data_IF_258653402936
#
_entry.id   IF_258653402936
#
_cell.length_a   1.000
_cell.length_b   1.000
_cell.length_c   1.000
_cell.angle_alpha   90.00
_cell.angle_beta   90.00
_cell.angle_gamma   90.00
#
_symmetry.space_group_name_H-M   'P 1'
#
loop_
_entity.id
_entity.type
_entity.pdbx_description
1 polymer ?
#
# COMPACT_ATOMS: atom_id res chain seq x y z
N UNK A 1 -29.73 27.23 -7.81
CA UNK A 1 -28.53 27.50 -8.62
C UNK A 1 -26.92 27.26 -7.32
N UNK A 2 -27.48 28.09 -6.90
CA UNK A 2 -26.31 28.54 -5.71
C UNK A 2 -25.69 27.37 -4.84
N UNK A 3 -26.43 26.02 -4.84
CA UNK A 3 -25.50 24.75 -4.42
C UNK A 3 -24.60 24.52 -4.89
N UNK A 4 -25.09 23.94 -6.56
CA UNK A 4 -24.07 23.67 -7.17
C UNK A 4 -23.23 24.77 -7.64
N UNK A 5 -22.91 25.61 -7.74
CA UNK A 5 -21.82 27.17 -7.65
C UNK A 5 -21.09 26.29 -6.38
N UNK A 6 -21.31 26.89 -5.11
CA UNK A 6 -21.02 26.14 -4.04
C UNK A 6 -19.76 24.48 -4.58
N UNK A 7 -20.42 23.65 -4.81
CA UNK A 7 -19.89 22.16 -5.22
C UNK A 7 -18.68 22.50 -6.00
N UNK A 8 -19.05 23.07 -7.15
CA UNK A 8 -17.90 23.75 -8.35
C UNK A 8 -16.70 24.46 -7.33
N UNK A 9 -17.19 25.74 -6.87
CA UNK A 9 -16.00 26.28 -5.34
C UNK A 9 -15.10 25.29 -5.05
N UNK A 10 -15.82 24.44 -4.01
CA UNK A 10 -15.00 23.55 -3.72
C UNK A 10 -14.52 22.37 -4.56
N UNK A 11 -14.48 22.24 -5.64
CA UNK A 11 -14.08 21.04 -6.60
C UNK A 11 -12.85 22.24 -7.06
N UNK A 12 -13.10 23.19 -7.27
CA UNK A 12 -11.66 24.45 -8.08
C UNK A 12 -10.59 24.12 -6.90
N UNK A 13 -10.75 24.38 -5.24
CA UNK A 13 -9.92 24.79 -4.44
C UNK A 13 -8.89 23.42 -4.03
N UNK A 14 -7.88 23.76 -4.59
CA UNK A 14 -6.65 23.27 -4.08
C UNK A 14 -6.56 22.71 -2.90
N UNK A 15 -6.52 23.77 -1.95
CA UNK A 15 -6.39 23.58 -0.09
C UNK A 15 -7.16 22.82 0.63
N UNK A 16 -8.01 22.37 0.12
CA UNK A 16 -9.01 21.40 0.89
C UNK A 16 -9.73 22.72 2.16
N UNK A 17 -9.74 23.86 2.01
CA UNK A 17 -10.30 24.92 3.03
C UNK A 17 -10.67 26.39 2.25
N UNK A 18 -11.96 26.23 2.54
CA UNK A 18 -12.71 27.23 1.66
C UNK A 18 -13.15 28.11 3.08
N UNK A 19 -12.48 29.47 2.55
CA UNK A 19 -12.74 30.57 4.06
C UNK A 19 -14.39 30.78 3.73
N UNK A 20 -15.46 31.11 4.52
CA UNK A 20 -16.72 31.90 4.53
C UNK A 20 -16.73 33.18 3.73
N UNK A 21 -15.90 33.15 3.82
CA UNK A 21 -15.71 35.25 3.41
C UNK A 21 -15.88 34.65 1.27
N UNK A 22 -14.89 33.70 1.08
CA UNK A 22 -15.09 33.50 -0.38
C UNK A 22 -16.68 32.78 -0.50
N UNK A 23 -17.15 31.53 0.67
CA UNK A 23 -18.33 31.30 -0.28
C UNK A 23 -19.32 32.23 -0.44
N UNK A 24 -19.34 33.09 0.81
CA UNK A 24 -20.43 34.44 1.14
C UNK A 24 -20.82 35.38 -0.05
N UNK A 25 -18.98 35.45 -0.47
CA UNK A 25 -18.97 36.44 -2.13
C UNK A 25 -19.57 35.24 -3.35
N UNK A 26 -19.22 34.44 -3.29
CA UNK A 26 -19.30 33.65 -4.73
C UNK A 26 -20.78 33.27 -4.48
N UNK A 27 -21.29 33.11 -3.54
CA UNK A 27 -23.31 32.42 -3.40
C UNK A 27 -23.71 33.62 -3.63
N UNK A 28 -23.38 34.84 -2.96
CA UNK A 28 -23.66 36.33 -2.94
C UNK A 28 -25.18 36.11 -1.74
N UNK A 29 -24.25 35.86 -0.93
CA UNK A 29 -25.68 35.57 0.53
C UNK A 29 -24.48 36.32 1.42
N UNK A 30 -25.69 36.25 2.96
CA UNK A 30 -24.70 37.19 3.76
C UNK A 30 -24.09 36.35 4.80
N UNK A 31 -23.25 36.43 5.86
CA UNK A 31 -22.06 35.72 5.94
C UNK A 31 -22.85 34.36 6.97
N UNK A 32 -24.00 35.03 7.99
CA UNK A 32 -24.58 34.37 8.67
C UNK A 32 -25.36 33.14 8.37
N UNK A 33 -25.42 33.40 6.63
CA UNK A 33 -26.17 31.97 6.06
C UNK A 33 -25.57 31.37 5.46
N UNK A 34 -23.72 31.42 5.49
CA UNK A 34 -23.19 30.12 4.62
C UNK A 34 -23.09 28.96 5.48
N UNK A 35 -23.43 28.66 6.83
CA UNK A 35 -23.57 27.43 7.30
C UNK A 35 -24.74 26.54 7.29
N UNK A 36 -25.78 27.02 6.53
CA UNK A 36 -26.83 26.83 6.09
C UNK A 36 -26.87 26.30 4.32
N UNK A 37 -26.19 27.03 3.92
CA UNK A 37 -25.91 26.70 3.01
C UNK A 37 -24.39 25.49 2.69
N UNK A 38 -23.72 25.52 3.61
CA UNK A 38 -22.92 24.69 3.30
C UNK A 38 -23.39 23.37 3.76
N UNK A 39 -24.38 23.35 4.83
CA UNK A 39 -25.01 22.02 5.30
C UNK A 39 -26.29 21.50 4.36
N UNK A 40 -26.85 22.17 3.36
CA UNK A 40 -27.57 21.76 2.61
C UNK A 40 -26.60 21.18 1.41
N UNK A 41 -25.84 21.70 0.85
CA UNK A 41 -25.15 21.05 0.14
C UNK A 41 -24.14 19.54 0.19
N UNK A 42 -23.85 19.55 1.84
CA UNK A 42 -23.56 18.15 2.10
C UNK A 42 -24.83 17.36 2.26
N UNK A 43 -26.08 17.37 2.81
CA UNK A 43 -27.24 16.80 2.69
C UNK A 43 -27.28 16.70 1.05
N UNK A 44 -27.45 17.51 0.49
CA UNK A 44 -27.10 17.09 -1.29
C UNK A 44 -26.48 16.00 -1.40
N UNK A 45 -25.33 15.45 -0.98
CA UNK A 45 -24.02 14.69 -1.61
C UNK A 45 -23.24 15.32 -2.31
N UNK A 46 -22.98 16.91 -2.41
CA UNK A 46 -22.44 16.59 -3.34
C UNK A 46 -21.27 17.34 -2.98
N UNK A 47 -20.97 17.66 -1.27
CA UNK A 47 -19.47 17.69 -1.14
C UNK A 47 -19.45 17.26 -0.07
N UNK A 48 -18.36 16.78 1.26
CA UNK A 48 -18.38 16.13 2.27
C UNK A 48 -17.23 16.67 2.52
N UNK A 49 -17.40 16.86 4.41
CA UNK A 49 -16.32 18.30 4.67
C UNK A 49 -16.84 18.35 6.16
N UNK A 50 -16.17 18.94 6.89
CA UNK A 50 -16.21 19.71 8.77
C UNK A 50 -16.44 20.99 8.29
N UNK A 51 -17.20 21.86 8.91
CA UNK A 51 -17.57 23.32 9.11
C UNK A 51 -16.16 23.38 10.75
N UNK A 52 -15.22 24.75 10.66
CA UNK A 52 -14.72 25.12 11.41
C UNK A 52 -15.40 26.48 11.49
N UNK A 53 -16.35 26.78 12.81
CA UNK A 53 -17.04 28.31 12.96
C UNK A 53 -16.13 28.91 13.75
N UNK A 54 -14.89 28.59 14.59
CA UNK A 54 -13.78 29.10 15.08
C UNK A 54 -13.13 29.86 14.02
N UNK A 55 -12.72 29.18 13.05
CA UNK A 55 -11.52 29.23 12.30
C UNK A 55 -12.12 30.29 10.79
N UNK A 56 -13.49 30.44 10.38
CA UNK A 56 -14.52 30.71 9.29
C UNK A 56 -14.07 30.10 8.44
N UNK A 57 -13.35 28.82 8.39
CA UNK A 57 -13.49 27.42 7.12
C UNK A 57 -14.28 26.46 6.97
N UNK A 58 -14.64 26.04 6.01
CA UNK A 58 -15.12 24.92 5.72
C UNK A 58 -14.29 24.08 5.00
N UNK A 59 -13.98 23.00 5.87
CA UNK A 59 -12.68 21.40 5.36
C UNK A 59 -13.32 20.73 4.78
N UNK A 60 -12.95 20.84 3.38
CA UNK A 60 -13.33 19.83 2.19
C UNK A 60 -12.70 18.73 1.94
N UNK A 61 -13.52 17.55 2.56
CA UNK A 61 -12.43 16.32 2.34
C UNK A 61 -13.01 15.33 0.77
N UNK A 62 -14.30 15.71 0.40
CA UNK A 62 -14.28 15.40 -1.00
C UNK A 62 -15.66 16.24 -1.42
N UNK A 63 -15.16 16.29 -2.90
CA UNK A 63 -16.33 16.93 -3.81
C UNK A 63 -16.46 16.21 -4.96
N UNK A 64 -18.02 15.55 -5.65
CA UNK A 64 -19.02 15.61 -6.64
C UNK A 64 -18.15 16.53 -7.57
N UNK A 65 -17.62 15.78 -8.72
CA UNK A 65 -17.05 17.00 -9.85
C UNK A 65 -18.54 16.26 -10.97
N UNK A 66 -19.43 17.71 -11.12
CA UNK A 66 -20.50 17.51 -11.95
C UNK A 66 -19.97 16.65 -13.68
N UNK A 67 -18.87 18.04 -14.13
CA UNK A 67 -18.16 17.39 -15.29
C UNK A 67 -16.72 17.35 -15.34
N UNK A 68 -16.09 16.11 -15.71
CA UNK A 68 -14.78 16.26 -16.20
C UNK A 68 -14.35 16.94 -17.16
N UNK A 69 -13.35 17.58 -16.91
CA UNK A 69 -13.12 18.53 -18.21
C UNK A 69 -11.71 17.76 -18.84
N UNK A 70 -10.94 18.09 -19.57
CA UNK A 70 -9.74 17.35 -20.15
C UNK A 70 -9.10 17.77 -19.03
N UNK A 71 -8.17 18.08 -18.20
CA UNK A 71 -7.41 18.50 -17.15
C UNK A 71 -8.02 17.11 -16.15
N UNK A 72 -8.66 17.20 -15.77
CA UNK A 72 -9.45 16.65 -14.50
C UNK A 72 -9.46 14.76 -15.12
N UNK A 73 -9.56 14.61 -16.67
CA UNK A 73 -9.33 12.92 -17.42
C UNK A 73 -8.20 12.66 -17.15
N UNK A 74 -7.32 13.87 -17.67
CA UNK A 74 -5.59 13.89 -17.74
C UNK A 74 -5.37 13.29 -16.44
N UNK A 75 -5.90 14.03 -15.50
CA UNK A 75 -5.32 13.35 -13.76
C UNK A 75 -5.35 12.17 -13.73
N UNK A 76 -6.45 11.79 -13.90
CA UNK A 76 -7.12 10.29 -13.62
C UNK A 76 -6.37 9.07 -14.37
N UNK A 77 -6.16 9.99 -15.59
CA UNK A 77 -4.92 8.49 -16.38
C UNK A 77 -4.03 8.55 -15.78
N UNK A 78 -2.97 9.75 -15.81
CA UNK A 78 -2.05 9.68 -15.07
C UNK A 78 -2.20 8.85 -13.88
N UNK A 79 -2.76 9.02 -12.56
CA UNK A 79 -3.10 8.13 -11.61
C UNK A 79 -3.24 6.16 -11.66
N UNK A 80 -3.94 6.64 -12.85
CA UNK A 80 -4.69 5.04 -13.38
C UNK A 80 -3.27 4.68 -13.85
N UNK A 81 -1.86 5.43 -14.23
CA UNK A 81 -0.87 4.57 -15.12
C UNK A 81 0.31 4.26 -13.70
N UNK A 82 0.36 5.22 -13.14
CA UNK A 82 1.22 5.00 -12.34
C UNK A 82 0.62 3.89 -11.44
N UNK A 83 -0.72 3.64 -10.90
CA UNK A 83 -1.54 2.72 -9.93
C UNK A 83 -1.10 0.83 -10.85
N UNK A 84 -1.20 1.22 -11.87
CA UNK A 84 -0.76 -0.24 -13.31
C UNK A 84 0.62 0.01 -12.96
N UNK A 85 1.84 0.55 -12.76
CA UNK A 85 2.93 0.40 -12.75
C UNK A 85 3.51 -0.24 -11.19
N UNK A 86 2.91 0.28 -10.31
CA UNK A 86 3.09 0.20 -8.86
C UNK A 86 2.30 -1.49 -9.06
N UNK A 87 1.38 -1.74 -9.63
CA UNK A 87 0.63 -3.16 -9.55
C UNK A 87 1.85 -4.14 -10.01
N UNK A 88 2.50 -3.42 -11.07
CA UNK A 88 3.47 -4.39 -12.29
C UNK A 88 4.94 -4.66 -10.90
N UNK A 89 5.11 -3.73 -10.50
CA UNK A 89 6.41 -3.83 -9.75
C UNK A 89 5.68 -4.58 -8.11
N UNK A 90 5.16 -4.61 -7.74
CA UNK A 90 4.19 -6.03 -6.65
C UNK A 90 4.14 -6.88 -7.33
N UNK A 91 3.80 -7.47 -8.30
CA UNK A 91 3.89 -8.23 -9.15
C UNK A 91 5.34 -9.08 -9.50
N UNK A 92 6.35 -8.01 -9.78
CA UNK A 92 7.51 -8.67 -9.62
C UNK A 92 8.14 -9.13 -8.48
N UNK A 93 8.18 -8.26 -7.39
CA UNK A 93 8.41 -8.64 -6.18
C UNK A 93 7.92 -10.09 -5.89
N UNK A 94 7.10 -10.24 -5.82
CA UNK A 94 6.12 -11.56 -5.56
C UNK A 94 6.64 -13.03 -6.36
N UNK A 95 7.09 -12.58 -7.58
CA UNK A 95 7.54 -13.62 -8.19
C UNK A 95 8.83 -13.81 -7.77
N UNK A 96 9.80 -12.42 -7.51
CA UNK A 96 11.62 -13.08 -7.21
C UNK A 96 11.59 -13.50 -5.47
N UNK A 97 10.69 -13.10 -5.07
CA UNK A 97 10.81 -13.46 -3.59
C UNK A 97 9.96 -14.92 -3.33
N UNK A 98 9.37 -15.35 -4.42
CA UNK A 98 8.97 -17.16 -4.65
C UNK A 98 9.81 -17.87 -5.32
N UNK A 99 10.67 -17.24 -6.41
CA UNK A 99 11.75 -17.82 -7.05
C UNK A 99 12.85 -18.01 -6.12
N UNK A 100 12.93 -17.03 -5.58
CA UNK A 100 14.17 -17.02 -3.88
C UNK A 100 13.53 -18.17 -2.94
N UNK A 101 12.31 -18.30 -2.19
CA UNK A 101 11.93 -19.30 -1.49
C UNK A 101 12.11 -20.89 -2.34
N UNK A 102 11.69 -20.84 -3.64
CA UNK A 102 11.92 -22.39 -4.30
C UNK A 102 13.69 -22.69 -4.19
N UNK A 103 14.12 -22.08 -4.66
CA UNK A 103 15.86 -21.95 -4.47
C UNK A 103 15.93 -22.05 -3.04
N UNK A 104 15.85 -21.33 -2.12
CA UNK A 104 16.21 -21.81 -1.06
C UNK A 104 15.90 -22.65 -0.02
N UNK A 105 14.86 -23.60 -0.62
CA UNK A 105 14.43 -24.82 0.02
C UNK A 105 14.99 -25.73 -0.91
N UNK A 106 15.23 -26.12 -2.07
CA UNK A 106 16.31 -26.82 -2.85
C UNK A 106 17.59 -27.02 -2.41
N UNK A 107 18.02 -25.36 -1.90
CA UNK A 107 19.56 -25.73 -1.44
C UNK A 107 19.69 -26.22 0.21
N UNK A 108 18.76 -25.98 1.52
CA UNK A 108 18.11 -27.01 2.40
C UNK A 108 18.72 -28.36 2.01
N UNK A 109 17.28 -28.81 1.32
CA UNK A 109 17.53 -30.07 0.90
C UNK A 109 18.61 -30.57 0.10
N UNK A 110 19.28 -29.97 -0.85
CA UNK A 110 20.55 -30.25 -1.10
C UNK A 110 21.65 -30.47 0.22
N UNK A 111 21.77 -29.70 0.60
CA UNK A 111 22.47 -29.65 2.25
C UNK A 111 22.14 -30.42 3.19
N UNK A 112 21.34 -31.08 3.31
CA UNK A 112 20.41 -31.60 4.35
C UNK A 112 20.83 -33.35 3.80
N UNK A 113 20.79 -33.66 1.95
CA UNK A 113 21.47 -35.05 1.67
C UNK A 113 22.62 -34.84 1.83
N UNK A 114 23.73 -34.01 1.48
CA UNK A 114 25.21 -34.47 1.16
C UNK A 114 25.21 -34.61 2.87
N UNK A 115 25.11 -33.86 3.99
CA UNK A 115 25.02 -34.29 5.23
C UNK A 115 24.68 -35.45 5.02
N UNK A 116 23.70 -36.20 4.76
CA UNK A 116 23.27 -37.76 5.21
C UNK A 116 24.21 -38.65 4.83
N UNK A 117 24.12 -38.17 3.57
CA UNK A 117 25.37 -39.37 3.08
C UNK A 117 26.72 -39.34 3.02
N UNK A 118 27.18 -38.02 3.78
CA UNK A 118 28.66 -37.96 4.69
C UNK A 118 28.86 -38.57 5.51
N UNK A 119 27.78 -38.88 6.37
CA UNK A 119 27.51 -38.92 7.76
C UNK A 119 27.33 -41.32 7.59
N UNK A 120 27.00 -41.49 6.32
CA UNK A 120 27.10 -43.20 5.87
C UNK A 120 28.15 -43.86 5.64
N UNK A 121 29.04 -43.09 5.05
CA UNK A 121 30.06 -43.26 4.76
C UNK A 121 31.81 -43.36 6.18
N UNK A 122 31.21 -42.37 7.03
CA UNK A 122 32.05 -42.57 8.13
C UNK A 122 31.48 -43.83 9.17
N UNK A 123 30.69 -45.45 8.78
CA UNK A 123 30.21 -46.08 9.56
C UNK A 123 30.70 -47.55 9.15
N UNK A 124 31.17 -47.54 8.31
CA UNK A 124 31.76 -48.89 7.33
C UNK A 124 33.59 -49.13 8.25
N UNK A 125 34.11 -48.84 9.00
CA UNK A 125 35.43 -48.70 9.05
C UNK A 125 35.71 -49.17 10.15
N UNK A 126 34.58 -49.76 11.57
CA UNK A 126 35.55 -49.85 12.77
C UNK A 126 34.96 -51.13 13.48
N UNK A 127 35.22 -52.54 12.83
CA UNK A 127 34.51 -53.64 13.59
C UNK A 127 36.36 -54.94 13.50
N UNK A 128 36.81 -54.49 14.74
CA UNK A 128 36.94 -55.54 15.66
C UNK A 128 37.75 -56.71 15.30
N UNK A 129 38.72 -56.81 15.81
CA UNK A 129 39.56 -58.50 15.44
C UNK A 129 40.76 -58.57 17.04
N UNK A 130 39.94 -58.90 18.14
CA UNK A 130 40.74 -59.54 19.14
C UNK A 130 41.71 -60.12 19.76
N UNK A 131 42.68 -59.95 20.18
CA UNK A 131 43.51 -61.04 21.24
C UNK A 131 43.33 -62.31 20.89
N UNK A 132 44.17 -63.44 20.36
CA UNK A 132 45.25 -64.06 20.97
C UNK A 132 46.23 -64.81 20.45
N UNK A 133 47.65 -64.85 21.18
CA UNK A 133 48.08 -66.38 21.39
C UNK A 133 49.44 -66.10 21.71
N UNK A 134 49.82 -66.24 23.22
CA UNK A 134 51.55 -67.06 23.35
C UNK A 134 51.82 -67.99 23.31
N UNK A 135 52.73 -67.90 22.42
CA UNK A 135 53.54 -69.06 22.57
C UNK A 135 55.66 -68.78 22.42
N UNK A 136 56.62 -69.18 23.03
CA UNK A 136 57.50 -69.36 23.29
C UNK A 136 58.49 -70.00 22.37
N UNK A 137 59.74 -69.19 22.18
CA UNK A 137 61.01 -69.73 21.80
C UNK A 137 62.45 -69.27 21.14
N UNK A 138 63.30 -69.31 22.03
CA UNK A 138 64.77 -68.82 22.11
C UNK A 138 65.49 -68.14 20.97
N UNK A 139 66.36 -66.92 21.11
CA UNK A 139 67.72 -67.74 22.10
C UNK A 139 67.74 -66.33 23.05
#
# INVERSE_FOLDING_TARGET
MRLLTLASLAASTSSRELEYKRIAKTLQIPAEDVEMWVIDVIRAGLVEGNLSQEKQVFLVHRTTYRVFGEKQWREVATRLDTWKDSLRNVLEVVRRERQAAEAQKERELHEVERKAQGASGMGAGRRVGGRDMIEMGTD
#
